data_IF_674411571907
#
_entry.id   IF_674411571907
#
_cell.length_a   1.000
_cell.length_b   1.000
_cell.length_c   1.000
_cell.angle_alpha   90.00
_cell.angle_beta   90.00
_cell.angle_gamma   90.00
#
_symmetry.space_group_name_H-M   'P 1'
#
loop_
_entity.id
_entity.type
_entity.pdbx_description
1 polymer ?
#
# COMPACT_ATOMS: atom_id res chain seq x y z
N UNK A 1 -2.50 19.41 -10.59
CA UNK A 1 -3.18 18.39 -10.34
C UNK A 1 -4.76 18.53 -10.08
N UNK A 2 -5.35 17.76 -10.62
CA UNK A 2 -6.82 18.32 -10.92
C UNK A 2 -7.49 16.62 -10.27
N UNK A 3 -8.46 16.74 -9.43
CA UNK A 3 -8.69 15.45 -9.25
C UNK A 3 -10.15 15.48 -9.87
N UNK A 4 -10.30 14.32 -10.38
CA UNK A 4 -11.12 13.59 -11.09
C UNK A 4 -11.94 12.79 -10.51
N UNK A 5 -13.49 12.97 -10.77
CA UNK A 5 -14.64 12.47 -9.98
C UNK A 5 -14.56 10.58 -10.54
N UNK A 6 -14.69 9.69 -9.86
CA UNK A 6 -14.65 8.55 -10.48
C UNK A 6 -15.75 8.19 -11.70
N UNK A 7 -16.34 9.05 -12.02
CA UNK A 7 -17.25 8.88 -13.35
C UNK A 7 -16.09 9.08 -14.60
N UNK A 8 -15.57 10.05 -14.57
CA UNK A 8 -14.72 10.00 -15.72
C UNK A 8 -13.57 9.17 -16.30
N UNK A 9 -13.35 7.99 -14.98
CA UNK A 9 -12.55 6.51 -15.86
C UNK A 9 -13.58 6.32 -17.03
N UNK A 10 -12.49 5.93 -17.77
CA UNK A 10 -13.15 5.62 -19.38
C UNK A 10 -13.18 6.67 -20.20
N UNK A 11 -13.40 7.79 -19.73
CA UNK A 11 -13.74 9.30 -20.50
C UNK A 11 -12.87 9.77 -21.44
N UNK A 12 -12.74 10.59 -22.48
CA UNK A 12 -11.68 11.14 -22.58
C UNK A 12 -12.05 12.50 -22.27
N UNK A 13 -11.07 12.72 -22.12
CA UNK A 13 -10.54 14.33 -21.49
C UNK A 13 -9.60 15.25 -22.91
N UNK A 14 -10.51 16.07 -22.89
CA UNK A 14 -10.11 17.12 -23.50
C UNK A 14 -9.16 18.49 -23.07
N UNK A 15 -8.29 18.88 -23.34
CA UNK A 15 -7.49 19.84 -22.88
C UNK A 15 -7.30 20.80 -24.12
N UNK A 16 -7.86 22.07 -23.81
CA UNK A 16 -7.91 23.28 -24.85
C UNK A 16 -7.17 24.36 -24.40
N UNK A 17 -6.19 24.38 -24.85
CA UNK A 17 -5.47 26.26 -24.56
C UNK A 17 -5.53 26.77 -25.67
N UNK A 18 -5.94 27.97 -25.21
CA UNK A 18 -5.59 28.65 -26.25
C UNK A 18 -4.67 30.31 -25.97
N UNK A 19 -3.39 30.39 -27.26
CA UNK A 19 -2.95 31.30 -27.65
C UNK A 19 -3.47 32.47 -27.18
N UNK A 20 -2.39 33.45 -26.99
CA UNK A 20 -2.68 35.37 -27.21
C UNK A 20 -3.36 35.45 -28.11
N UNK A 21 -2.69 34.91 -29.65
CA UNK A 21 -2.94 35.14 -30.93
C UNK A 21 -4.31 34.98 -31.59
N UNK A 22 -4.96 34.04 -30.18
CA UNK A 22 -6.49 33.01 -30.32
C UNK A 22 -6.10 31.82 -31.62
N UNK A 23 -4.83 31.03 -31.77
CA UNK A 23 -4.21 29.68 -31.90
C UNK A 23 -5.39 29.04 -30.38
N UNK A 24 -5.62 27.73 -30.93
CA UNK A 24 -6.37 27.11 -30.31
C UNK A 24 -5.45 25.55 -30.42
N UNK A 25 -4.98 25.02 -29.00
CA UNK A 25 -4.18 23.76 -29.11
C UNK A 25 -4.91 22.61 -27.97
N UNK A 26 -5.27 21.68 -28.88
CA UNK A 26 -6.31 20.32 -28.36
C UNK A 26 -5.56 19.40 -28.56
N UNK A 27 -5.04 18.58 -26.81
CA UNK A 27 -4.50 17.57 -26.63
C UNK A 27 -6.00 16.61 -25.96
N UNK A 28 -5.67 15.23 -26.19
CA UNK A 28 -7.03 14.65 -25.77
C UNK A 28 -6.09 13.13 -24.93
N UNK A 29 -6.97 12.96 -24.11
CA UNK A 29 -6.46 11.60 -23.32
C UNK A 29 -7.50 10.81 -23.17
N UNK A 30 -7.59 9.67 -22.68
CA UNK A 30 -8.29 8.46 -22.02
C UNK A 30 -8.12 8.79 -20.15
N UNK A 31 -8.55 8.89 -19.29
CA UNK A 31 -8.81 9.00 -17.93
C UNK A 31 -9.11 7.80 -17.53
N UNK A 32 -7.43 7.00 -17.05
CA UNK A 32 -7.45 5.89 -16.20
C UNK A 32 -7.15 6.04 -14.83
N UNK A 33 -7.69 4.86 -13.76
CA UNK A 33 -7.16 4.70 -12.83
C UNK A 33 -5.72 4.75 -13.08
N UNK A 34 -4.96 5.01 -12.47
CA UNK A 34 -3.49 4.52 -12.20
C UNK A 34 -3.62 3.28 -11.24
N UNK A 35 -3.41 2.05 -11.45
CA UNK A 35 -3.46 0.58 -10.38
C UNK A 35 -2.54 0.95 -9.14
N UNK A 36 -2.90 0.88 -8.11
CA UNK A 36 -2.11 1.20 -6.79
C UNK A 36 -0.78 0.50 -7.20
N UNK A 37 -0.03 1.12 -6.53
CA UNK A 37 1.69 0.71 -7.39
C UNK A 37 2.29 -0.51 -6.49
N UNK A 38 2.13 -1.65 -6.99
CA UNK A 38 3.02 -2.40 -6.42
C UNK A 38 4.80 -2.42 -5.80
N UNK A 39 4.89 -1.74 -4.79
CA UNK A 39 6.35 -1.94 -4.83
C UNK A 39 6.96 -3.57 -4.25
N UNK A 40 7.81 -3.82 -5.12
CA UNK A 40 8.59 -5.09 -5.67
C UNK A 40 10.31 -4.62 -5.78
N UNK A 41 10.55 -5.84 -4.34
CA UNK A 41 11.95 -5.71 -3.52
C UNK A 41 12.11 -7.01 -2.96
N UNK A 42 13.18 -7.02 -2.79
CA UNK A 42 13.89 -8.09 -1.23
C UNK A 42 13.80 -7.81 -0.29
N UNK A 43 14.11 -6.10 0.22
CA UNK A 43 14.08 -5.45 1.38
C UNK A 43 14.12 -4.21 1.31
N UNK A 44 13.31 -3.33 2.19
CA UNK A 44 13.26 -2.03 2.47
C UNK A 44 13.54 -1.51 3.44
N UNK A 45 14.30 -0.50 2.93
CA UNK A 45 15.83 0.19 3.70
C UNK A 45 15.65 1.75 4.00
N UNK A 46 15.23 2.33 5.09
CA UNK A 46 15.32 3.48 5.48
C UNK A 46 16.35 4.07 6.06
N UNK A 47 17.16 5.40 5.99
CA UNK A 47 18.35 6.07 6.58
C UNK A 47 19.69 4.89 6.42
N UNK A 48 19.95 3.97 5.58
CA UNK A 48 21.31 3.10 5.35
C UNK A 48 20.42 1.73 6.13
N UNK A 49 19.34 1.82 6.86
CA UNK A 49 19.25 0.57 7.66
C UNK A 49 17.92 -0.51 7.29
N UNK A 50 18.33 -1.82 7.54
CA UNK A 50 16.97 -2.35 6.79
C UNK A 50 15.78 -2.49 7.68
N UNK A 51 14.68 -2.03 7.32
CA UNK A 51 13.55 -2.22 8.53
C UNK A 51 12.12 -3.30 7.62
N UNK A 52 12.58 -4.05 6.50
CA UNK A 52 11.94 -5.28 5.88
C UNK A 52 12.49 -6.07 5.50
N UNK A 53 12.69 -7.16 5.80
CA UNK A 53 13.50 -8.16 4.94
C UNK A 53 12.67 -8.91 4.41
N UNK A 54 12.73 -10.12 4.17
CA UNK A 54 12.22 -11.68 3.98
C UNK A 54 10.91 -11.74 4.35
N UNK A 55 10.02 -12.10 4.03
CA UNK A 55 8.45 -13.03 5.17
C UNK A 55 9.46 -14.58 5.56
N UNK A 56 9.42 -14.03 7.19
CA UNK A 56 9.76 -15.18 7.96
C UNK A 56 8.48 -16.75 8.22
N UNK A 57 9.00 -17.65 8.94
CA UNK A 57 8.28 -18.59 9.09
C UNK A 57 7.32 -18.24 10.22
N UNK A 58 6.10 -18.91 10.69
CA UNK A 58 5.48 -18.41 11.76
C UNK A 58 5.51 -18.50 12.80
N UNK A 59 5.89 -17.68 13.72
CA UNK A 59 5.78 -18.01 14.94
C UNK A 59 4.40 -18.61 16.07
N UNK A 60 4.67 -19.60 16.39
CA UNK A 60 3.62 -20.14 17.37
C UNK A 60 3.18 -19.39 18.14
N UNK A 61 2.05 -19.23 18.76
CA UNK A 61 1.28 -18.51 19.81
C UNK A 61 1.87 -19.23 21.47
N UNK A 62 2.17 -18.66 22.45
CA UNK A 62 2.70 -19.40 23.33
C UNK A 62 1.49 -20.07 24.15
N UNK A 63 2.27 -21.74 24.17
CA UNK A 63 0.57 -22.30 25.15
C UNK A 63 1.89 -23.18 26.20
N UNK A 64 1.20 -23.10 27.08
CA UNK A 64 1.65 -23.59 28.64
C UNK A 64 2.66 -22.28 29.25
N UNK A 65 3.09 -22.61 30.48
CA UNK A 65 3.46 -21.89 31.35
C UNK A 65 3.02 -21.93 32.77
N UNK A 66 3.64 -21.93 34.14
CA UNK A 66 2.84 -22.17 35.44
C UNK A 66 2.06 -21.29 35.77
N UNK A 67 2.45 -19.99 35.74
CA UNK A 67 2.03 -18.59 35.35
C UNK A 67 1.48 -18.28 34.39
N UNK A 68 0.48 -18.06 34.31
CA UNK A 68 -0.73 -17.59 33.17
C UNK A 68 -1.19 -16.74 32.67
N UNK A 69 -0.82 -15.71 32.93
CA UNK A 69 -1.20 -13.82 32.66
C UNK A 69 -2.07 -14.25 30.95
N UNK A 70 -3.53 -13.71 31.25
CA UNK A 70 -4.30 -13.88 30.01
C UNK A 70 -3.92 -13.00 29.32
N UNK A 71 -4.02 -11.73 29.90
CA UNK A 71 -4.34 -10.21 29.00
C UNK A 71 -3.07 -10.29 28.69
N UNK A 72 -1.31 -10.59 28.92
CA UNK A 72 -0.42 -10.62 28.38
C UNK A 72 -0.41 -11.72 27.33
N UNK A 73 -0.99 -13.00 27.30
CA UNK A 73 -1.03 -13.46 26.15
C UNK A 73 -2.09 -12.95 25.45
N UNK A 74 -3.23 -12.44 25.37
CA UNK A 74 -3.92 -11.87 24.64
C UNK A 74 -3.15 -10.61 23.82
N UNK A 75 -2.31 -9.99 24.59
CA UNK A 75 -1.42 -9.22 23.53
C UNK A 75 -0.66 -9.00 22.26
N UNK A 76 0.09 -10.58 22.99
CA UNK A 76 1.17 -10.86 21.89
C UNK A 76 0.34 -11.90 20.94
N UNK A 77 -0.81 -12.26 20.84
CA UNK A 77 -1.94 -12.73 19.94
C UNK A 77 -2.57 -12.18 19.00
N UNK A 78 -2.48 -10.69 19.60
CA UNK A 78 -3.01 -9.39 18.50
C UNK A 78 -1.61 -8.64 18.07
N UNK A 79 -0.40 -8.97 18.47
CA UNK A 79 0.90 -8.71 18.03
C UNK A 79 1.18 -9.37 16.76
N UNK A 80 1.24 -10.95 16.90
CA UNK A 80 1.68 -11.77 16.09
C UNK A 80 0.37 -11.89 14.70
N UNK A 81 -0.92 -11.87 15.24
CA UNK A 81 -2.52 -11.49 13.71
C UNK A 81 -2.01 -10.70 13.34
N UNK A 82 -1.10 -9.59 13.70
CA UNK A 82 -0.71 -8.12 12.85
C UNK A 82 0.69 -9.15 12.06
N UNK A 83 1.37 -9.09 12.42
CA UNK A 83 2.29 -9.18 11.53
C UNK A 83 2.05 -10.44 10.40
N UNK A 84 1.19 -11.60 10.88
CA UNK A 84 0.47 -12.28 9.64
C UNK A 84 -0.31 -11.14 8.68
N UNK A 85 -0.85 -9.85 8.96
CA UNK A 85 -1.88 -9.62 8.30
C UNK A 85 -0.87 -8.49 7.41
N UNK A 86 0.17 -8.24 7.84
CA UNK A 86 0.95 -6.91 7.25
C UNK A 86 2.04 -8.41 6.22
N UNK A 87 1.97 -9.54 6.43
CA UNK A 87 2.69 -10.85 5.73
C UNK A 87 4.43 -10.73 6.36
N UNK A 88 4.60 -10.32 7.21
CA UNK A 88 6.09 -10.07 7.53
C UNK A 88 6.52 -11.62 8.28
N UNK A 89 5.46 -12.47 8.52
CA UNK A 89 5.35 -13.74 9.07
C UNK A 89 4.20 -14.70 8.63
N UNK A 90 4.70 -15.94 8.12
CA UNK A 90 3.63 -16.89 7.90
C UNK A 90 2.15 -17.07 8.50
N UNK A 91 1.14 -17.14 7.95
CA UNK A 91 0.16 -17.02 8.32
C UNK A 91 -0.13 -18.52 9.24
#
# INVERSE_FOLDING_TARGET
MIELPSWSEGQQAIVRTQTPSGIQISASAIVRSMPPTVLRGTNVTIDGRQVVGKRQPAIVSPDGGDTVDLEARAALKTALDAMRSHGLIES
#
